data_IF_514425107291
#
_entry.id   IF_514425107291
#
_cell.length_a   1.000
_cell.length_b   1.000
_cell.length_c   1.000
_cell.angle_alpha   90.00
_cell.angle_beta   90.00
_cell.angle_gamma   90.00
#
_symmetry.space_group_name_H-M   'P 1'
#
loop_
_entity.id
_entity.type
_entity.pdbx_description
1 polymer ?
#
# COMPACT_ATOMS: atom_id res chain seq x y z
N UNK A 1 -1.90 5.83 10.98
CA UNK A 1 -1.15 4.81 9.68
C UNK A 1 -0.72 6.55 8.80
N UNK A 2 0.32 5.91 8.36
CA UNK A 2 0.76 7.29 7.48
C UNK A 2 1.20 6.98 5.75
N UNK A 3 0.45 8.23 4.93
CA UNK A 3 0.77 7.92 3.71
C UNK A 3 1.75 8.99 3.41
N UNK A 4 2.72 8.42 2.50
CA UNK A 4 3.92 8.97 2.26
C UNK A 4 4.10 8.92 0.64
N UNK A 5 4.33 10.04 0.40
CA UNK A 5 4.25 10.57 -1.33
C UNK A 5 5.50 10.67 -1.94
N UNK A 6 6.30 10.07 -2.62
CA UNK A 6 7.94 10.60 -3.25
C UNK A 6 7.73 10.95 -4.94
N UNK A 7 8.46 11.58 -4.75
CA UNK A 7 8.57 12.30 -6.83
C UNK A 7 10.05 11.46 -6.42
N UNK A 8 10.23 10.46 -7.82
CA UNK A 8 11.07 9.76 -8.74
C UNK A 8 12.18 11.29 -9.07
N UNK A 9 11.65 12.44 -9.55
CA UNK A 9 12.41 12.90 -10.58
C UNK A 9 12.73 13.96 -9.63
N UNK A 10 12.30 14.41 -8.40
CA UNK A 10 12.89 15.44 -7.95
C UNK A 10 13.38 15.21 -6.50
N UNK A 11 13.16 13.95 -5.90
CA UNK A 11 13.03 14.13 -4.52
C UNK A 11 11.96 14.53 -3.83
N UNK A 12 11.48 15.53 -4.24
CA UNK A 12 10.00 15.51 -3.42
C UNK A 12 9.34 14.78 -2.82
N UNK A 13 8.91 14.67 -0.97
CA UNK A 13 8.58 14.12 -0.29
C UNK A 13 7.28 14.61 0.60
N UNK A 14 6.35 14.12 0.55
CA UNK A 14 5.34 14.46 1.14
C UNK A 14 4.51 13.81 2.28
N UNK A 15 4.02 13.66 3.46
CA UNK A 15 3.87 12.45 4.39
C UNK A 15 2.65 13.23 5.26
N UNK A 16 1.12 12.67 5.26
CA UNK A 16 -0.03 12.78 5.42
C UNK A 16 -0.05 11.52 7.23
N UNK A 17 -0.68 12.16 7.98
CA UNK A 17 -0.92 11.16 9.20
C UNK A 17 -2.47 11.16 9.09
N UNK A 18 -3.24 9.43 8.91
CA UNK A 18 -4.52 9.55 9.22
C UNK A 18 -4.74 7.92 10.14
N UNK A 19 -5.93 8.69 10.96
CA UNK A 19 -6.15 7.75 11.82
C UNK A 19 -7.05 6.49 11.17
N UNK A 20 -6.90 5.07 11.77
CA UNK A 20 -7.00 3.89 11.03
C UNK A 20 -7.91 3.11 12.28
N UNK A 21 -8.89 2.09 12.05
CA UNK A 21 -9.00 1.00 12.40
C UNK A 21 -8.52 0.01 12.51
N UNK A 22 -9.07 -0.06 10.62
CA UNK A 22 -9.06 -1.19 10.04
C UNK A 22 -7.74 -1.23 8.82
N UNK A 23 -7.95 -2.35 8.33
CA UNK A 23 -6.64 -2.07 7.09
C UNK A 23 -7.66 -2.80 6.08
N UNK A 24 -7.81 -2.75 4.80
CA UNK A 24 -8.12 -3.33 3.88
C UNK A 24 -7.20 -3.46 2.95
N UNK A 25 -6.83 -5.19 3.00
CA UNK A 25 -5.70 -5.82 2.34
C UNK A 25 -6.58 -6.76 0.91
N UNK A 26 -6.15 -6.35 -0.07
CA UNK A 26 -5.95 -7.20 -1.35
C UNK A 26 -5.60 -8.37 -1.58
N UNK A 27 -6.42 -9.43 -1.80
CA UNK A 27 -6.47 -11.16 -1.39
C UNK A 27 -6.02 -11.31 -3.00
N UNK A 28 -6.43 -10.81 -4.27
CA UNK A 28 -6.67 -11.56 -5.48
C UNK A 28 -5.53 -12.31 -6.08
N UNK A 29 -4.25 -12.26 -6.17
CA UNK A 29 -3.07 -12.75 -6.27
C UNK A 29 -2.34 -12.89 -5.24
N UNK A 30 -3.03 -13.56 -3.75
CA UNK A 30 -2.29 -13.39 -2.32
C UNK A 30 -2.91 -14.51 -1.47
N UNK A 31 -2.24 -15.57 -0.94
CA UNK A 31 -2.02 -16.74 -0.86
C UNK A 31 -2.40 -16.27 1.06
N UNK A 32 -2.09 -15.12 1.83
CA UNK A 32 -2.00 -15.08 3.56
C UNK A 32 -2.45 -13.65 3.59
N UNK A 33 -2.76 -13.22 4.66
CA UNK A 33 -2.60 -12.27 5.22
C UNK A 33 -1.76 -11.71 4.97
N UNK A 34 -0.42 -11.80 5.82
CA UNK A 34 0.99 -11.50 5.71
C UNK A 34 1.67 -11.11 4.18
N UNK A 35 0.90 -11.75 3.31
CA UNK A 35 1.14 -11.31 1.66
C UNK A 35 0.55 -9.85 2.01
N UNK A 36 -1.09 -9.83 1.96
CA UNK A 36 -2.21 -8.60 1.71
C UNK A 36 -1.17 -7.61 2.60
N UNK A 37 -0.77 -8.01 3.54
CA UNK A 37 -0.32 -6.37 4.37
C UNK A 37 1.31 -6.13 3.94
N UNK A 38 1.98 -6.91 3.18
CA UNK A 38 3.36 -6.16 2.78
C UNK A 38 3.04 -5.99 0.79
N UNK A 39 1.38 -6.53 0.64
CA UNK A 39 1.15 -5.34 -0.88
C UNK A 39 0.77 -3.66 -0.08
N UNK A 40 -0.13 -3.73 0.65
CA UNK A 40 -0.60 -2.74 1.54
C UNK A 40 0.67 -1.53 1.82
N UNK A 41 1.83 -2.15 2.21
CA UNK A 41 2.88 -0.74 2.63
C UNK A 41 3.72 -0.64 1.27
N UNK A 42 3.64 -1.91 0.09
CA UNK A 42 5.05 -1.71 -0.94
C UNK A 42 4.45 -0.42 -1.54
N UNK A 43 5.02 0.45 -2.30
CA UNK A 43 5.46 1.39 -3.20
C UNK A 43 4.53 0.99 -4.32
N UNK A 44 3.32 2.14 -4.55
CA UNK A 44 2.25 2.19 -5.76
C UNK A 44 2.58 3.25 -6.72
N UNK A 45 2.72 2.99 -8.06
CA UNK A 45 2.90 4.63 -8.98
C UNK A 45 1.64 4.94 -8.83
N UNK A 46 1.21 6.38 -8.78
CA UNK A 46 0.47 7.18 -9.47
C UNK A 46 -0.07 7.83 -10.50
N UNK A 47 -0.68 7.04 -11.36
CA UNK A 47 -1.24 7.62 -12.65
C UNK A 47 -1.61 9.07 -12.65
N UNK A 48 -2.24 9.77 -11.80
CA UNK A 48 -2.51 10.74 -12.06
C UNK A 48 -2.39 11.89 -10.67
N UNK A 49 -0.90 11.65 -10.59
CA UNK A 49 -0.12 12.76 -9.51
C UNK A 49 0.70 13.64 -10.22
N UNK A 50 0.73 15.02 -10.10
CA UNK A 50 1.58 15.87 -10.39
C UNK A 50 2.27 16.51 -9.30
N UNK A 51 3.66 16.49 -9.55
CA UNK A 51 4.66 16.87 -8.74
C UNK A 51 4.32 18.32 -8.39
N UNK A 52 4.12 19.15 -7.14
CA UNK A 52 3.93 20.31 -7.40
C UNK A 52 5.29 21.33 -7.12
N UNK A 53 6.79 20.64 -6.92
CA UNK A 53 8.24 21.01 -7.24
C UNK A 53 8.41 21.17 -8.37
N UNK A 54 8.29 19.87 -9.57
CA UNK A 54 8.94 20.07 -10.93
C UNK A 54 7.51 19.74 -11.72
N UNK A 55 6.65 19.75 -11.64
CA UNK A 55 5.69 19.27 -12.91
C UNK A 55 5.48 18.14 -13.33
N UNK A 56 6.27 16.78 -12.97
CA UNK A 56 6.56 15.44 -13.08
C UNK A 56 5.53 14.99 -12.97
N UNK A 57 4.88 13.85 -13.64
CA UNK A 57 4.09 12.73 -13.58
C UNK A 57 4.93 11.31 -12.77
N UNK A 58 5.78 11.37 -11.92
CA UNK A 58 6.32 10.14 -11.29
C UNK A 58 6.41 10.43 -10.16
N UNK A 59 5.15 9.69 -9.34
CA UNK A 59 4.99 9.91 -8.51
C UNK A 59 4.96 8.50 -7.50
N UNK A 60 5.08 8.04 -6.76
CA UNK A 60 4.81 6.96 -5.53
C UNK A 60 4.64 7.51 -4.45
N UNK A 61 3.59 6.09 -4.34
CA UNK A 61 2.59 6.42 -2.74
C UNK A 61 2.85 5.23 -2.08
N UNK A 62 3.12 5.35 -1.00
CA UNK A 62 3.61 3.78 0.18
C UNK A 62 2.68 4.32 0.87
N UNK A 63 1.94 3.69 2.05
CA UNK A 63 1.34 3.39 3.73
C UNK A 63 1.73 2.91 4.42
N UNK A 64 2.06 3.47 5.75
CA UNK A 64 3.00 2.24 6.71
C UNK A 64 1.69 2.63 8.23
N UNK A 65 2.18 1.57 8.83
CA UNK A 65 1.36 1.55 10.20
C UNK A 65 1.63 1.96 10.96
N UNK A 66 2.50 3.32 11.39
CA UNK A 66 3.09 3.96 12.05
C UNK A 66 2.63 3.63 13.50
N UNK A 67 1.38 4.03 14.11
CA UNK A 67 1.09 3.57 15.27
C UNK A 67 -0.21 2.19 15.33
N UNK A 68 -0.03 1.16 15.67
CA UNK A 68 -0.81 0.43 16.04
C UNK A 68 -1.85 0.27 17.30
N UNK A 69 -3.31 0.20 16.77
CA UNK A 69 -4.00 0.25 17.88
C UNK A 69 -3.88 -1.06 18.96
N UNK A 70 -4.61 -1.42 20.05
CA UNK A 70 -4.94 -2.62 20.46
C UNK A 70 -5.70 -3.36 20.21
N UNK A 71 -6.60 -2.96 19.00
CA UNK A 71 -6.91 -3.96 18.26
C UNK A 71 -7.73 -3.60 16.85
N UNK A 72 -6.84 -4.58 16.18
CA UNK A 72 -6.78 -3.88 14.40
C UNK A 72 -7.70 -5.04 13.84
N UNK A 73 -8.26 -4.23 12.97
CA UNK A 73 -9.14 -5.02 11.90
C UNK A 73 -9.10 -4.96 10.82
N UNK A 74 -8.04 -6.32 10.40
CA UNK A 74 -8.07 -6.53 9.28
C UNK A 74 -9.16 -6.68 7.96
N UNK A 75 -9.50 -6.12 6.76
CA UNK A 75 -10.45 -6.75 6.05
C UNK A 75 -10.12 -7.09 4.73
N UNK A 76 -10.41 -8.20 4.44
CA UNK A 76 -10.02 -8.90 3.45
C UNK A 76 -11.20 -8.67 2.05
N UNK A 77 -10.28 -7.67 0.92
CA UNK A 77 -10.92 -7.42 0.14
C UNK A 77 -11.54 -8.51 -0.93
N UNK A 78 -12.84 -9.66 -0.59
CA UNK A 78 -12.94 -10.68 -0.96
C UNK A 78 -13.70 -10.34 -2.13
N UNK A 79 -14.08 -9.05 -2.29
CA UNK A 79 -15.31 -8.78 -3.47
C UNK A 79 -14.67 -7.85 -4.56
N UNK A 80 -14.45 -8.51 -5.77
CA UNK A 80 -13.87 -7.79 -6.57
C UNK A 80 -14.90 -7.39 -7.64
N UNK A 81 -14.63 -6.56 -8.60
CA UNK A 81 -15.94 -6.06 -9.54
C UNK A 81 -14.96 -6.56 -10.86
N UNK A 82 -15.79 -7.75 -11.46
CA UNK A 82 -15.23 -8.11 -12.68
C UNK A 82 -15.37 -7.03 -14.06
N UNK A 83 -14.90 -6.27 -14.54
CA UNK A 83 -15.01 -5.45 -15.25
C UNK A 83 -15.78 -6.25 -17.03
N UNK A 84 -15.53 -7.78 -16.96
CA UNK A 84 -15.77 -8.23 -18.96
C UNK A 84 -17.40 -8.58 -18.32
N UNK A 85 -17.64 -9.16 -16.90
CA UNK A 85 -19.27 -9.16 -16.87
C UNK A 85 -19.97 -8.30 -16.21
N UNK A 86 -19.25 -7.15 -15.90
CA UNK A 86 -20.02 -6.04 -14.97
C UNK A 86 -20.47 -6.31 -13.82
N UNK A 87 -20.17 -7.54 -12.80
CA UNK A 87 -20.67 -8.21 -11.98
C UNK A 87 -19.80 -8.10 -10.92
N UNK A 88 -20.07 -7.87 -9.37
CA UNK A 88 -19.24 -8.49 -8.49
C UNK A 88 -19.02 -9.82 -8.21
N UNK A 89 -17.92 -9.90 -7.87
CA UNK A 89 -17.54 -11.87 -8.07
C UNK A 89 -16.48 -12.09 -6.82
N UNK A 90 -17.37 -13.16 -5.94
CA UNK A 90 -16.45 -13.48 -4.67
C UNK A 90 -15.29 -14.70 -4.98
N UNK A 91 -14.11 -13.52 -4.17
CA UNK A 91 -12.66 -14.45 -4.57
C UNK A 91 -13.44 -15.30 -3.18
N UNK A 92 -12.72 -16.88 -3.78
CA UNK A 92 -13.18 -17.98 -2.57
C UNK A 92 -12.43 -18.82 -2.84
N UNK A 93 -11.16 -18.46 -3.22
CA UNK A 93 -9.78 -19.24 -2.93
C UNK A 93 -9.42 -19.04 -1.28
N UNK A 94 -8.64 -19.91 -0.89
CA UNK A 94 -8.36 -20.13 0.45
C UNK A 94 -7.09 -19.02 0.85
N UNK A 95 -7.46 -18.04 2.22
CA UNK A 95 -6.21 -17.14 2.62
C UNK A 95 -5.42 -18.18 4.14
N UNK A 96 -4.57 -18.17 4.19
CA UNK A 96 -3.74 -18.59 5.31
C UNK A 96 -4.11 -16.77 6.27
N UNK A 97 -4.64 -17.42 7.71
CA UNK A 97 -4.70 -16.59 8.42
C UNK A 97 -3.65 -17.26 9.68
N UNK A 98 -2.54 -17.10 10.42
CA UNK A 98 -1.84 -17.80 11.11
C UNK A 98 -2.90 -16.67 12.26
N UNK A 99 -2.09 -17.87 13.62
CA UNK A 99 -2.36 -17.31 15.24
C UNK A 99 -2.03 -15.98 15.14
N UNK A 100 -0.51 -15.91 14.99
CA UNK A 100 0.34 -14.95 15.30
C UNK A 100 0.46 -14.14 14.15
N UNK A 101 0.45 -12.97 14.22
CA UNK A 101 1.42 -12.14 12.97
C UNK A 101 2.54 -10.85 13.72
N UNK A 102 3.54 -11.13 12.89
CA UNK A 102 4.83 -9.76 13.47
C UNK A 102 4.32 -8.58 12.85
N UNK A 103 4.23 -8.01 13.38
CA UNK A 103 3.86 -6.26 12.55
C UNK A 103 4.76 -5.79 12.21
N UNK A 104 6.17 -5.81 13.19
CA UNK A 104 7.04 -4.98 13.34
C UNK A 104 7.31 -4.27 11.37
N UNK A 105 7.39 -5.45 10.43
CA UNK A 105 7.75 -5.43 8.72
C UNK A 105 6.98 -4.12 8.50
N UNK A 106 5.53 -4.10 8.90
CA UNK A 106 4.86 -3.03 8.41
C UNK A 106 4.59 -1.61 8.81
N UNK A 107 5.52 -1.55 10.27
CA UNK A 107 4.66 -0.10 11.12
C UNK A 107 6.52 0.63 10.74
N UNK A 108 7.68 0.01 9.96
CA UNK A 108 8.67 0.95 9.57
C UNK A 108 8.02 1.90 8.61
N UNK A 109 9.19 3.08 9.21
CA UNK A 109 8.63 4.34 7.69
C UNK A 109 9.94 3.21 6.53
N UNK A 110 8.67 3.97 5.42
CA UNK A 110 9.19 2.96 4.10
C UNK A 110 10.28 3.76 3.68
N UNK A 111 11.49 3.16 3.43
CA UNK A 111 12.63 4.29 2.46
C UNK A 111 12.51 4.94 1.23
N UNK A 112 12.97 6.02 0.89
CA UNK A 112 12.25 6.92 0.04
C UNK A 112 12.90 6.34 -1.20
N UNK A 113 12.12 5.95 -2.19
CA UNK A 113 12.37 5.40 -3.44
C UNK A 113 13.92 6.12 -4.50
N UNK A 114 14.57 5.26 -4.87
CA UNK A 114 15.87 6.09 -5.44
C UNK A 114 14.96 7.33 -6.62
N UNK A 115 16.35 8.28 -6.90
CA UNK A 115 15.52 9.06 -8.02
C UNK A 115 15.85 8.49 -9.09
N UNK A 116 14.99 9.08 -10.26
CA UNK A 116 15.70 8.12 -11.26
C UNK A 116 16.89 8.11 -12.31
N UNK A 117 17.24 9.45 -12.21
CA UNK A 117 18.67 9.95 -12.40
C UNK A 117 19.52 9.41 -11.42
N UNK A 118 19.65 8.83 -10.57
CA UNK A 118 20.91 8.05 -9.90
C UNK A 118 20.26 6.27 -10.26
N UNK A 119 19.45 5.87 -10.80
CA UNK A 119 19.32 4.18 -11.40
C UNK A 119 19.68 3.82 -12.34
N UNK A 120 20.38 4.60 -13.38
CA UNK A 120 21.19 4.93 -14.61
C UNK A 120 22.47 4.79 -14.47
N UNK A 121 22.97 5.09 -13.62
CA UNK A 121 24.45 4.82 -13.72
C UNK A 121 25.40 3.39 -13.08
#
# INVERSE_FOLDING_TARGET
QRDVIACRACGYSSEREEAFADVAVDIETHASVEDGLRQYVRWEALDDWRCEACGERDGLKAAHLSALPPLLIVQLKRFIFDRRTLRRRKLNHRIAVPCAIDMAPFTARPELPPRRDTAEA
#
